data_IF_154390166456
#
_entry.id   IF_154390166456
#
_cell.length_a   1.000
_cell.length_b   1.000
_cell.length_c   1.000
_cell.angle_alpha   90.00
_cell.angle_beta   90.00
_cell.angle_gamma   90.00
#
_symmetry.space_group_name_H-M   'P 1'
#
loop_
_entity.id
_entity.type
_entity.pdbx_description
1 polymer ?
#
# COMPACT_ATOMS: atom_id res chain seq x y z
N UNK A 1 5.42 -28.94 -6.52
CA UNK A 1 5.58 -27.16 -6.18
C UNK A 1 4.62 -26.25 -6.67
N UNK A 2 3.80 -26.16 -7.33
CA UNK A 2 2.37 -25.62 -7.05
C UNK A 2 1.93 -25.93 -6.49
N UNK A 3 1.62 -27.14 -5.56
CA UNK A 3 1.35 -27.50 -4.07
C UNK A 3 1.69 -26.57 -3.36
N UNK A 4 3.26 -26.96 -2.86
CA UNK A 4 3.93 -26.09 -2.11
C UNK A 4 3.48 -24.82 -1.67
N UNK A 5 3.36 -23.53 -2.56
CA UNK A 5 3.14 -22.27 -2.36
C UNK A 5 1.77 -21.85 -2.35
N UNK A 6 1.24 -22.72 -2.94
CA UNK A 6 -0.62 -22.80 -2.64
C UNK A 6 -0.64 -23.40 -1.05
N UNK A 7 0.03 -24.11 -0.51
CA UNK A 7 -0.42 -24.65 0.77
C UNK A 7 0.19 -23.38 1.93
N UNK A 8 1.61 -23.05 1.06
CA UNK A 8 2.23 -22.18 1.84
C UNK A 8 1.14 -20.92 2.47
N UNK A 9 0.14 -20.56 1.24
CA UNK A 9 -0.44 -19.54 1.01
C UNK A 9 -1.59 -19.72 1.95
N UNK A 10 -1.96 -20.93 2.31
CA UNK A 10 -3.10 -21.75 2.93
C UNK A 10 -3.00 -21.45 4.17
N UNK A 11 -1.64 -21.65 4.97
CA UNK A 11 -1.25 -21.87 5.67
C UNK A 11 -1.09 -20.44 6.36
N UNK A 12 -0.36 -19.46 5.69
CA UNK A 12 -0.35 -17.85 5.84
C UNK A 12 -2.14 -17.84 6.21
N UNK A 13 -2.53 -17.61 5.09
CA UNK A 13 -4.67 -17.22 5.30
C UNK A 13 -5.03 -17.63 6.70
N UNK A 14 -4.83 -19.18 6.94
CA UNK A 14 -5.22 -19.53 8.50
C UNK A 14 -4.55 -18.86 9.62
N UNK A 15 -3.53 -18.76 9.40
CA UNK A 15 -2.80 -18.19 10.55
C UNK A 15 -3.11 -16.46 11.05
N UNK A 16 -3.16 -15.90 9.75
CA UNK A 16 -3.85 -14.52 9.58
C UNK A 16 -5.00 -14.88 10.17
N UNK A 17 -6.09 -15.21 9.95
CA UNK A 17 -7.40 -15.17 10.09
C UNK A 17 -7.21 -15.55 11.92
N UNK A 18 -6.70 -16.87 12.46
CA UNK A 18 -6.42 -16.92 13.59
C UNK A 18 -5.82 -15.65 14.66
N UNK A 19 -5.15 -15.17 13.75
CA UNK A 19 -4.23 -14.10 14.96
C UNK A 19 -5.03 -12.70 14.87
N UNK A 20 -5.79 -11.87 13.76
CA UNK A 20 -6.41 -10.77 14.20
C UNK A 20 -7.16 -10.92 15.19
N UNK A 21 -8.02 -11.71 16.28
CA UNK A 21 -8.19 -11.39 17.53
C UNK A 21 -7.59 -10.97 18.13
N UNK A 22 -6.07 -11.54 18.02
CA UNK A 22 -5.19 -11.37 19.39
C UNK A 22 -4.81 -9.82 18.94
N UNK A 23 -4.80 -9.77 17.96
CA UNK A 23 -3.91 -8.40 17.72
C UNK A 23 -3.83 -7.00 18.48
N UNK A 24 -5.51 -6.82 18.52
CA UNK A 24 -6.57 -5.69 19.49
C UNK A 24 -5.38 -5.66 20.83
N UNK A 25 -5.13 -6.98 21.57
CA UNK A 25 -4.95 -6.77 22.87
C UNK A 25 -3.29 -6.70 23.18
N UNK A 26 -2.52 -7.67 22.06
CA UNK A 26 -1.36 -8.22 22.46
C UNK A 26 -0.54 -7.84 20.74
N UNK A 27 -1.14 -6.89 20.12
CA UNK A 27 0.16 -6.42 19.24
C UNK A 27 0.15 -7.33 17.86
N UNK A 28 0.65 -7.05 16.97
CA UNK A 28 1.75 -7.96 16.22
C UNK A 28 2.68 -8.59 16.94
N UNK A 29 2.54 -9.20 17.95
CA UNK A 29 3.80 -9.95 18.69
C UNK A 29 3.94 -11.36 18.54
N UNK A 30 5.50 -11.72 18.99
CA UNK A 30 5.41 -13.55 19.16
C UNK A 30 4.27 -13.94 19.78
N UNK A 31 3.69 -13.54 21.21
CA UNK A 31 2.93 -14.17 22.05
C UNK A 31 1.64 -14.18 20.95
N UNK A 32 1.53 -13.19 20.03
CA UNK A 32 -0.08 -13.45 19.11
C UNK A 32 0.10 -13.98 18.18
N UNK A 33 1.52 -14.62 17.58
CA UNK A 33 1.07 -15.48 16.60
C UNK A 33 1.67 -16.76 17.24
N UNK A 34 1.98 -16.98 18.72
CA UNK A 34 1.97 -18.70 18.98
C UNK A 34 0.40 -18.62 19.39
N UNK A 35 -0.25 -17.83 19.70
CA UNK A 35 -1.45 -18.21 20.39
C UNK A 35 -2.06 -18.41 19.00
N UNK A 36 -2.03 -17.71 17.72
CA UNK A 36 -2.45 -18.07 16.51
C UNK A 36 -2.17 -19.42 16.26
N UNK A 37 -0.85 -19.70 16.26
CA UNK A 37 -0.82 -21.14 15.76
C UNK A 37 -1.32 -22.15 16.23
N UNK A 38 -1.62 -21.86 17.94
CA UNK A 38 -2.46 -22.79 18.87
C UNK A 38 -3.93 -22.58 18.36
N UNK A 39 -3.94 -21.25 17.88
CA UNK A 39 -6.18 -22.00 17.93
C UNK A 39 -5.80 -22.06 16.32
N UNK A 40 -5.43 -22.16 15.67
CA UNK A 40 -5.85 -22.48 14.15
C UNK A 40 -5.11 -23.76 13.80
N UNK A 41 -4.79 -24.54 14.94
CA UNK A 41 -3.98 -25.99 15.06
C UNK A 41 -3.09 -26.12 13.80
N UNK A 42 -1.87 -25.29 14.25
CA UNK A 42 -0.66 -25.68 13.22
C UNK A 42 0.22 -25.41 14.22
N UNK A 43 1.50 -26.35 14.08
CA UNK A 43 2.26 -26.84 15.36
C UNK A 43 3.54 -25.54 14.82
N UNK A 44 3.93 -25.18 15.63
CA UNK A 44 4.98 -23.74 15.68
C UNK A 44 5.80 -23.72 15.24
N UNK A 45 6.63 -25.32 14.57
CA UNK A 45 8.06 -25.45 13.33
C UNK A 45 7.34 -25.36 11.76
N UNK A 46 6.03 -25.29 11.75
CA UNK A 46 5.02 -25.02 10.53
C UNK A 46 4.88 -23.71 10.27
N UNK A 47 4.84 -22.94 11.70
CA UNK A 47 4.26 -21.83 11.80
C UNK A 47 5.58 -20.88 11.41
N UNK A 48 6.30 -21.20 11.99
CA UNK A 48 7.64 -20.18 12.01
C UNK A 48 8.73 -20.64 10.23
N UNK A 49 8.37 -21.64 10.10
CA UNK A 49 9.12 -21.72 8.77
C UNK A 49 7.92 -21.32 7.31
N UNK A 50 7.02 -20.95 7.22
CA UNK A 50 5.98 -19.92 6.57
C UNK A 50 6.01 -18.86 7.35
N UNK A 51 5.74 -18.42 8.57
CA UNK A 51 6.03 -17.11 8.70
C UNK A 51 7.61 -16.71 9.62
N UNK A 52 9.12 -16.46 8.83
CA UNK A 52 10.21 -16.53 9.65
C UNK A 52 9.98 -15.87 11.18
N UNK A 53 9.30 -14.82 10.47
CA UNK A 53 9.75 -13.04 11.36
C UNK A 53 8.37 -13.25 12.42
N UNK A 54 7.48 -14.40 11.83
CA UNK A 54 6.38 -14.48 13.11
C UNK A 54 5.26 -13.31 12.57
N UNK A 55 4.39 -12.59 14.01
CA UNK A 55 4.03 -11.92 13.73
C UNK A 55 4.07 -10.71 12.61
N UNK A 56 5.41 -10.35 12.40
CA UNK A 56 5.66 -9.53 11.49
C UNK A 56 5.44 -9.48 9.55
N UNK A 57 5.56 -10.56 9.65
CA UNK A 57 5.31 -11.78 8.37
C UNK A 57 3.64 -11.31 8.19
N UNK A 58 2.88 -11.57 9.26
CA UNK A 58 1.16 -11.88 9.35
C UNK A 58 1.04 -10.40 9.04
N UNK A 59 1.55 -9.50 9.51
CA UNK A 59 1.13 -7.80 9.47
C UNK A 59 1.06 -7.53 8.14
N UNK A 60 2.38 -8.09 7.27
CA UNK A 60 2.54 -7.54 6.18
C UNK A 60 1.62 -8.17 5.58
N UNK A 61 1.04 -10.04 5.91
CA UNK A 61 0.03 -9.99 4.85
C UNK A 61 -1.18 -9.52 4.83
N UNK A 62 -1.11 -9.03 5.94
CA UNK A 62 -2.45 -8.50 6.51
C UNK A 62 -2.39 -7.08 5.37
N UNK A 63 -1.91 -6.42 5.47
CA UNK A 63 -1.82 -5.16 4.55
C UNK A 63 -1.56 -5.70 2.87
N UNK A 64 -1.20 -6.81 2.95
CA UNK A 64 -1.04 -7.03 1.48
C UNK A 64 -2.97 -7.47 0.78
N UNK A 65 -3.52 -8.37 1.75
CA UNK A 65 -4.67 -8.59 2.06
C UNK A 65 -5.74 -7.47 1.31
N UNK A 66 -5.21 -6.41 2.31
CA UNK A 66 -6.39 -5.15 2.21
C UNK A 66 -6.24 -4.43 0.28
N UNK A 67 -4.96 -4.30 0.32
CA UNK A 67 -4.84 -3.82 -1.47
C UNK A 67 -4.93 -4.59 -2.34
N UNK A 68 -5.21 -6.11 -1.83
CA UNK A 68 -6.35 -6.63 -2.89
C UNK A 68 -7.60 -6.64 -2.86
N UNK A 69 -8.45 -6.88 -1.79
CA UNK A 69 -9.72 -6.37 -1.50
C UNK A 69 -9.96 -4.98 -2.40
N UNK A 70 -8.85 -3.54 -2.22
CA UNK A 70 -9.02 -2.61 -2.25
C UNK A 70 -9.13 -2.82 -4.33
N UNK A 71 -8.53 -3.43 -4.42
CA UNK A 71 -7.81 -3.35 -6.08
C UNK A 71 -9.36 -4.55 -6.85
N UNK A 72 -10.07 -5.44 -5.88
CA UNK A 72 -11.56 -6.15 -6.38
C UNK A 72 -12.80 -4.94 -5.86
N UNK A 73 -12.38 -4.48 -5.29
CA UNK A 73 -13.48 -3.64 -5.48
C UNK A 73 -13.50 -2.13 -6.41
N UNK A 74 -12.26 -1.66 -6.68
CA UNK A 74 -12.15 -0.89 -7.92
C UNK A 74 -12.46 -1.57 -9.06
N UNK A 75 -11.86 -2.90 -9.59
CA UNK A 75 -12.37 -3.65 -10.53
C UNK A 75 -14.16 -3.68 -10.50
N UNK A 76 -14.92 -4.13 -9.46
CA UNK A 76 -16.31 -4.12 -9.49
C UNK A 76 -17.05 -2.63 -10.00
N UNK A 77 -16.58 -1.64 -9.29
CA UNK A 77 -16.88 -0.07 -9.19
C UNK A 77 -17.46 0.07 -10.46
N UNK A 78 -18.10 0.63 -10.74
CA UNK A 78 -18.49 1.89 -12.52
C UNK A 78 -17.71 3.05 -12.38
N UNK A 79 -16.74 3.43 -12.51
CA UNK A 79 -15.61 4.50 -12.17
C UNK A 79 -15.69 5.42 -13.53
N UNK A 80 -16.32 4.97 -14.13
CA UNK A 80 -16.55 5.92 -16.17
C UNK A 80 -16.71 7.36 -16.15
N UNK A 81 -18.19 7.52 -15.51
CA UNK A 81 -18.50 9.01 -15.31
C UNK A 81 -17.87 9.63 -14.23
N UNK A 82 -16.61 9.17 -13.09
CA UNK A 82 -16.03 9.89 -12.04
C UNK A 82 -15.21 10.64 -12.52
N UNK A 83 -14.62 11.89 -12.63
CA UNK A 83 -13.48 12.58 -12.81
C UNK A 83 -11.63 11.70 -11.81
N UNK A 84 -10.74 11.36 -12.89
CA UNK A 84 -10.20 10.61 -12.59
C UNK A 84 -9.49 11.34 -11.36
N UNK A 85 -9.46 12.18 -10.40
CA UNK A 85 -9.17 12.87 -9.50
C UNK A 85 -9.66 11.76 -8.35
N UNK A 86 -11.41 11.73 -8.70
CA UNK A 86 -12.08 11.22 -7.34
C UNK A 86 -12.40 9.84 -7.82
N UNK A 87 -11.36 8.86 -8.58
CA UNK A 87 -11.22 7.30 -8.82
C UNK A 87 -10.11 7.40 -7.81
N UNK A 88 -8.82 8.24 -7.72
CA UNK A 88 -8.15 8.27 -6.86
C UNK A 88 -8.68 8.51 -5.40
N UNK A 89 -9.40 9.64 -5.32
CA UNK A 89 -9.97 9.27 -3.96
C UNK A 89 -10.99 7.82 -3.64
N UNK A 90 -11.99 7.63 -4.44
CA UNK A 90 -12.63 6.13 -4.46
C UNK A 90 -11.13 4.72 -4.41
N UNK A 91 -10.44 4.78 -4.58
CA UNK A 91 -9.52 3.93 -4.41
C UNK A 91 -8.73 3.71 -3.12
N UNK A 92 -8.72 5.08 -2.50
CA UNK A 92 -7.77 5.30 -1.00
C UNK A 92 -9.01 5.09 0.02
N UNK A 93 -10.40 5.51 -0.20
CA UNK A 93 -11.29 5.16 0.54
C UNK A 93 -11.53 3.74 0.36
N UNK A 94 -11.86 2.92 -0.38
CA UNK A 94 -11.85 1.93 -0.36
C UNK A 94 -10.98 0.81 0.56
N UNK A 95 -9.46 0.96 0.08
CA UNK A 95 -8.18 0.43 0.43
C UNK A 95 -8.71 0.66 2.21
N UNK A 96 -9.22 1.31 2.94
CA UNK A 96 -9.87 2.32 4.21
C UNK A 96 -11.40 1.09 4.80
N UNK A 97 -11.71 1.17 4.11
CA UNK A 97 -12.86 0.34 4.35
C UNK A 97 -12.80 -1.14 3.90
N UNK A 98 -11.65 -1.44 3.33
CA UNK A 98 -11.66 -3.12 3.46
C UNK A 98 -11.00 -3.78 4.99
N UNK A 99 -10.88 -2.17 5.67
CA UNK A 99 -10.31 -2.76 7.29
C UNK A 99 -11.49 -3.10 8.03
N UNK A 100 -11.95 -4.00 8.62
CA UNK A 100 -13.01 -4.37 9.93
C UNK A 100 -12.55 -4.03 10.77
N UNK A 101 -11.34 -3.81 11.66
CA UNK A 101 -10.92 -3.32 13.05
C UNK A 101 -9.88 -2.33 12.77
N UNK A 102 -9.85 -1.28 12.73
CA UNK A 102 -9.12 0.20 13.01
C UNK A 102 -7.85 -0.13 13.62
N UNK A 103 -8.03 -1.20 14.92
CA UNK A 103 -6.86 -1.32 15.90
C UNK A 103 -5.90 -2.00 15.56
N UNK A 104 -6.16 -2.81 14.09
CA UNK A 104 -5.12 -3.78 13.29
C UNK A 104 -4.40 -3.10 12.82
N UNK A 105 -4.60 -1.50 12.17
CA UNK A 105 -3.77 -1.26 11.30
C UNK A 105 -3.34 -0.17 12.35
N UNK A 106 -3.87 0.23 13.51
CA UNK A 106 -2.82 1.26 14.45
C UNK A 106 -1.87 0.40 14.99
N UNK A 107 -1.75 -1.00 15.51
CA UNK A 107 -0.89 -2.11 16.23
C UNK A 107 0.25 -1.69 14.91
N UNK A 108 -0.34 -1.99 13.49
CA UNK A 108 0.87 -2.28 12.58
C UNK A 108 1.43 -1.33 12.35
N UNK A 109 0.69 0.09 12.11
CA UNK A 109 1.38 1.53 12.21
C UNK A 109 2.97 1.70 13.20
N UNK A 110 2.08 1.56 14.37
CA UNK A 110 2.77 1.39 15.50
C UNK A 110 4.23 0.67 15.30
N UNK A 111 4.18 -0.81 14.64
CA UNK A 111 5.21 -1.70 14.04
C UNK A 111 6.07 -1.30 13.36
N UNK A 112 5.45 -0.99 12.01
CA UNK A 112 6.24 -0.11 10.85
C UNK A 112 6.91 1.19 11.10
N UNK A 113 6.32 1.98 12.29
CA UNK A 113 7.27 2.72 12.86
C UNK A 113 8.52 2.89 13.72
N UNK A 114 8.67 1.40 14.24
CA UNK A 114 10.33 1.15 14.78
C UNK A 114 10.89 1.28 13.59
N UNK A 115 12.42 1.66 13.32
CA UNK A 115 13.30 2.00 13.05
C UNK A 115 13.84 0.36 12.02
N UNK A 116 13.65 -0.64 12.80
CA UNK A 116 14.22 -2.04 12.20
C UNK A 116 12.62 -2.48 11.13
N UNK A 117 11.90 -1.79 11.06
CA UNK A 117 10.73 -2.25 10.20
C UNK A 117 10.31 -1.35 9.36
N UNK A 118 10.97 0.23 9.35
CA UNK A 118 10.24 1.03 8.67
C UNK A 118 10.51 1.15 7.43
N UNK A 119 11.87 0.03 6.52
CA UNK A 119 11.77 0.00 5.15
C UNK A 119 10.89 -1.01 4.89
N UNK A 120 10.18 -1.68 5.49
CA UNK A 120 8.62 -3.02 5.53
C UNK A 120 7.83 -2.01 5.24
N UNK A 121 7.34 -0.73 6.03
CA UNK A 121 6.47 -0.36 6.31
C UNK A 121 6.15 1.19 4.84
N UNK A 122 7.53 1.40 4.76
CA UNK A 122 7.54 2.44 3.65
C UNK A 122 7.37 1.59 2.32
N UNK A 123 7.51 0.46 1.98
CA UNK A 123 7.40 -0.73 1.00
C UNK A 123 6.01 -0.75 0.86
N UNK A 124 5.43 -1.38 1.66
CA UNK A 124 3.95 -1.38 2.11
C UNK A 124 3.22 -0.23 1.65
N UNK A 125 3.31 0.95 2.19
CA UNK A 125 2.91 2.43 1.57
C UNK A 125 3.16 2.32 0.28
N UNK A 126 4.45 2.33 -0.53
CA UNK A 126 4.67 1.83 -1.69
C UNK A 126 4.02 0.92 -2.71
N UNK A 127 3.83 0.26 -2.13
CA UNK A 127 2.47 -1.11 -3.18
C UNK A 127 1.52 -0.73 -3.29
N UNK A 128 1.19 -0.17 -2.02
CA UNK A 128 -0.85 0.03 -2.12
C UNK A 128 -0.76 1.30 -3.47
N UNK A 129 0.32 2.15 -3.30
CA UNK A 129 0.18 4.00 -4.06
C UNK A 129 0.34 2.72 -5.85
N UNK A 130 1.70 1.89 -5.82
CA UNK A 130 1.68 1.63 -6.59
C UNK A 130 0.41 1.06 -7.10
N UNK A 131 -0.02 -0.08 -6.93
CA UNK A 131 -1.34 -1.07 -7.01
C UNK A 131 -2.77 0.07 -7.47
N UNK A 132 -2.88 1.16 -6.46
CA UNK A 132 -3.93 1.62 -7.10
C UNK A 132 -3.54 2.55 -8.60
N UNK A 133 -2.16 3.19 -8.93
CA UNK A 133 -2.61 3.45 -10.30
C UNK A 133 -2.06 2.75 -10.85
N UNK A 134 -1.48 1.07 -10.62
CA UNK A 134 -1.74 0.03 -11.82
C UNK A 134 -3.06 -0.37 -12.32
N UNK A 135 -4.24 -1.07 -10.64
CA UNK A 135 -5.65 -0.75 -11.00
C UNK A 135 -6.33 0.19 -11.95
N UNK A 136 -5.85 1.36 -11.47
CA UNK A 136 -6.38 3.04 -12.47
C UNK A 136 -5.73 2.95 -13.94
N UNK A 137 -4.78 1.97 -14.44
CA UNK A 137 -4.64 1.83 -15.59
C UNK A 137 -3.09 3.09 -15.98
N UNK A 138 -2.24 3.55 -15.07
CA UNK A 138 -1.68 4.38 -15.25
C UNK A 138 -0.25 3.73 -16.39
N UNK A 139 0.17 4.90 -17.14
CA UNK A 139 0.94 4.24 -17.91
C UNK A 139 2.28 5.15 -18.22
N UNK A 140 2.58 5.73 -17.15
CA UNK A 140 4.05 6.21 -16.91
C UNK A 140 4.84 5.47 -16.79
N UNK A 141 5.88 5.40 -17.81
CA UNK A 141 7.16 5.44 -18.01
C UNK A 141 8.58 6.04 -17.40
N UNK A 142 8.61 7.28 -17.04
CA UNK A 142 9.27 8.42 -17.37
C UNK A 142 9.28 8.64 -15.88
N UNK A 143 9.91 10.30 -15.15
CA UNK A 143 9.59 10.48 -13.88
C UNK A 143 8.34 10.60 -13.70
N UNK A 144 7.50 11.02 -14.16
CA UNK A 144 6.07 11.29 -13.66
C UNK A 144 5.62 9.87 -12.56
N UNK A 145 6.26 8.45 -13.30
CA UNK A 145 5.95 7.27 -12.25
C UNK A 145 6.05 7.97 -10.97
N UNK A 146 7.49 7.81 -10.56
CA UNK A 146 7.85 8.55 -9.26
C UNK A 146 7.27 8.97 -8.38
N UNK A 147 6.63 10.46 -9.43
CA UNK A 147 6.02 11.63 -9.04
C UNK A 147 4.55 11.58 -8.91
N UNK A 148 4.19 10.40 -9.36
CA UNK A 148 2.46 10.41 -8.77
C UNK A 148 2.59 8.88 -7.72
N UNK A 149 3.49 8.07 -7.18
CA UNK A 149 3.52 6.92 -6.58
C UNK A 149 4.02 8.16 -5.00
N UNK A 150 5.02 9.16 -5.29
CA UNK A 150 5.73 9.87 -4.08
C UNK A 150 4.28 10.68 -3.25
N UNK A 151 3.84 11.21 -4.29
CA UNK A 151 2.85 12.05 -3.43
C UNK A 151 1.66 11.78 -3.34
N UNK A 152 1.63 10.61 -3.99
CA UNK A 152 -0.14 9.56 -3.43
C UNK A 152 0.49 8.91 -2.12
N UNK A 153 1.11 8.27 -2.09
CA UNK A 153 1.83 8.14 -0.79
C UNK A 153 1.94 9.00 0.75
N UNK A 154 2.19 10.06 0.49
CA UNK A 154 2.10 11.60 1.03
C UNK A 154 0.95 11.47 1.35
N UNK A 155 -0.40 11.90 0.18
CA UNK A 155 -1.49 11.75 0.33
C UNK A 155 -2.27 10.55 1.08
N UNK A 156 -2.10 9.13 1.14
CA UNK A 156 -2.23 8.22 1.64
C UNK A 156 -1.84 7.89 3.05
N UNK A 157 -0.95 8.29 3.22
CA UNK A 157 0.04 8.31 4.83
C UNK A 157 -0.55 8.91 5.75
N UNK A 158 -1.31 10.24 5.05
CA UNK A 158 -1.57 11.51 5.85
C UNK A 158 -3.45 10.91 6.07
N UNK A 159 -3.88 10.52 5.06
CA UNK A 159 -5.03 9.93 5.40
C UNK A 159 -5.15 8.56 6.29
N UNK A 160 -4.62 7.77 5.79
CA UNK A 160 -4.75 7.04 7.45
C UNK A 160 -4.59 7.28 8.73
N UNK A 161 -3.22 7.89 8.77
CA UNK A 161 -3.39 8.70 10.58
C UNK A 161 -4.32 9.23 10.76
N UNK A 162 -5.58 10.68 9.92
CA UNK A 162 -5.92 11.36 9.90
C UNK A 162 -7.38 10.18 10.51
N UNK A 163 -7.99 9.14 9.53
CA UNK A 163 -8.71 8.02 9.79
C UNK A 163 -8.70 7.33 10.92
N UNK A 164 -7.25 6.94 11.76
CA UNK A 164 -7.03 6.18 12.81
C UNK A 164 -7.57 6.90 13.75
N UNK A 165 -7.82 8.78 14.07
CA UNK A 165 -8.05 9.30 15.12
C UNK A 165 -9.47 9.84 14.69
N UNK A 166 -10.21 9.30 13.71
CA UNK A 166 -11.69 9.79 12.94
C UNK A 166 -12.67 9.14 13.72
N UNK A 167 -13.48 10.18 14.83
CA UNK A 167 -14.56 9.20 15.83
C UNK A 167 -15.93 9.71 14.92
N UNK A 168 -15.98 10.54 13.76
CA UNK A 168 -17.16 11.16 13.14
C UNK A 168 -17.78 9.92 12.23
N UNK A 169 -19.57 10.31 11.96
CA UNK A 169 -20.37 8.75 11.28
C UNK A 169 -19.48 8.65 10.49
N UNK A 170 -19.44 7.50 9.73
CA UNK A 170 -19.24 6.69 8.50
C UNK A 170 -17.81 7.65 8.26
N UNK A 171 -17.17 8.24 9.32
CA UNK A 171 -15.36 8.85 8.73
C UNK A 171 -15.73 9.78 7.58
N UNK A 172 -16.60 10.69 8.04
CA UNK A 172 -17.25 11.84 7.38
C UNK A 172 -15.71 12.77 6.98
N UNK A 173 -15.47 13.01 8.33
CA UNK A 173 -14.42 13.95 8.56
C UNK A 173 -13.18 13.51 7.40
N UNK A 174 -12.64 12.10 7.65
CA UNK A 174 -11.71 11.55 6.80
C UNK A 174 -11.97 11.68 5.34
N UNK A 175 -12.95 11.69 4.81
CA UNK A 175 -13.83 11.82 3.69
C UNK A 175 -13.09 13.04 3.05
N UNK A 176 -13.93 14.14 4.10
CA UNK A 176 -13.55 15.42 3.69
C UNK A 176 -12.07 16.16 3.94
N UNK A 177 -11.35 15.01 4.44
CA UNK A 177 -9.78 15.58 4.27
C UNK A 177 -9.17 15.15 2.95
N UNK A 178 -9.72 13.63 2.90
CA UNK A 178 -8.72 12.50 1.74
C UNK A 178 -9.35 13.87 0.27
N UNK A 179 -10.52 14.56 0.10
CA UNK A 179 -10.78 15.11 -1.19
C UNK A 179 -9.77 16.54 -1.10
N UNK A 180 -9.59 17.34 0.13
CA UNK A 180 -9.09 18.17 0.02
C UNK A 180 -7.50 18.01 -0.47
N UNK A 181 -7.09 16.90 0.61
CA UNK A 181 -5.49 16.67 0.14
C UNK A 181 -5.26 16.11 -1.95
N UNK A 182 -6.38 15.15 -2.24
CA UNK A 182 -6.27 14.90 -3.27
C UNK A 182 -6.65 16.38 -4.30
N UNK A 183 -7.24 17.45 -3.91
CA UNK A 183 -7.40 18.81 -4.66
C UNK A 183 -5.64 18.99 -4.48
N UNK A 184 -5.06 19.25 -3.41
CA UNK A 184 -3.86 20.10 -3.36
C UNK A 184 -2.70 19.27 -3.99
N UNK A 185 -2.59 17.89 -4.95
CA UNK A 185 -1.80 17.48 -5.66
C UNK A 185 -2.34 18.26 -6.40
N UNK A 186 -3.64 18.71 -7.40
CA UNK A 186 -3.99 18.68 -8.37
C UNK A 186 -3.19 20.22 -8.68
N UNK A 187 -3.47 20.66 -7.11
CA UNK A 187 -2.94 22.47 -7.35
C UNK A 187 -1.37 22.09 -7.60
N UNK A 188 -0.44 21.44 -7.16
CA UNK A 188 1.12 21.68 -7.58
C UNK A 188 1.25 20.50 -8.97
N UNK A 189 0.25 20.07 -9.67
CA UNK A 189 0.72 19.52 -10.91
C UNK A 189 0.69 20.92 -11.76
N UNK A 190 -0.67 21.57 -11.13
CA UNK A 190 -1.08 22.55 -12.03
C UNK A 190 0.14 23.76 -12.18
N UNK A 191 1.05 23.82 -11.12
CA UNK A 191 1.38 24.67 -10.41
C UNK A 191 3.21 24.18 -11.46
N UNK A 192 3.04 23.31 -11.24
CA UNK A 192 4.77 22.49 -12.02
C UNK A 192 4.54 23.32 -13.44
N UNK A 193 3.22 22.86 -14.34
CA UNK A 193 3.03 23.26 -16.02
C UNK A 193 3.07 24.71 -16.09
N UNK A 194 2.72 25.49 -14.95
CA UNK A 194 2.99 26.56 -15.49
C UNK A 194 4.11 27.15 -14.91
N UNK A 195 5.22 26.69 -14.18
CA UNK A 195 6.44 27.27 -14.10
C UNK A 195 7.07 27.06 -15.07
N UNK A 196 6.81 25.75 -16.11
CA UNK A 196 7.81 25.63 -16.95
C UNK A 196 6.73 26.12 -18.14
N UNK A 197 5.96 26.78 -18.03
CA UNK A 197 5.27 27.55 -19.41
C UNK A 197 6.27 29.22 -19.03
N UNK A 198 6.38 29.25 -18.02
CA UNK A 198 7.17 30.69 -17.42
C UNK A 198 8.28 30.92 -18.39
N UNK A 199 8.53 31.61 -19.55
CA UNK A 199 9.66 32.01 -20.05
C UNK A 199 10.83 32.10 -19.36
N UNK A 200 10.75 32.99 -17.68
CA UNK A 200 12.31 33.19 -16.83
C UNK A 200 12.10 32.48 -16.55
N UNK A 201 12.07 31.26 -16.29
CA UNK A 201 12.30 29.62 -15.72
C UNK A 201 12.44 28.57 -16.06
N UNK A 202 12.05 28.81 -17.68
CA UNK A 202 12.60 28.10 -18.86
C UNK A 202 13.84 27.63 -18.54
N UNK A 203 14.98 28.42 -18.85
CA UNK A 203 16.05 28.36 -19.17
C UNK A 203 16.82 27.37 -18.06
N UNK A 204 16.80 27.34 -16.77
CA UNK A 204 17.00 26.63 -15.48
C UNK A 204 16.08 25.43 -15.58
N UNK A 205 15.21 25.05 -15.75
CA UNK A 205 14.23 23.93 -16.09
C UNK A 205 14.58 22.77 -17.17
N UNK A 206 15.03 23.72 -18.23
CA UNK A 206 15.25 22.70 -19.89
C UNK A 206 16.92 22.16 -19.48
N UNK A 207 17.70 22.33 -18.64
CA UNK A 207 18.83 22.31 -17.89
C UNK A 207 18.94 20.67 -17.26
N UNK A 208 17.70 20.81 -16.91
CA UNK A 208 17.59 19.31 -15.92
C UNK A 208 16.62 18.08 -16.56
N UNK A 209 15.88 18.48 -17.69
CA UNK A 209 14.96 17.14 -18.40
C UNK A 209 15.46 16.59 -18.93
N UNK A 210 17.12 16.61 -19.62
CA UNK A 210 18.12 15.44 -20.51
C UNK A 210 18.22 14.70 -19.29
N UNK A 211 18.34 15.11 -17.95
CA UNK A 211 19.01 14.32 -16.23
C UNK A 211 17.76 13.47 -16.50
N UNK A 212 16.35 13.77 -16.20
CA UNK A 212 15.05 13.24 -15.74
C UNK A 212 15.00 12.35 -16.64
N UNK A 213 15.23 12.11 -18.20
CA UNK A 213 15.17 11.36 -18.80
C UNK A 213 15.99 10.05 -19.00
N UNK A 214 16.89 10.11 -17.80
CA UNK A 214 17.78 8.82 -17.77
C UNK A 214 16.78 8.05 -16.34
N UNK A 215 15.84 8.66 -15.63
CA UNK A 215 14.90 8.15 -14.86
C UNK A 215 13.70 6.94 -15.40
N UNK A 216 13.75 5.87 -15.82
CA UNK A 216 12.92 5.26 -16.02
C UNK A 216 11.99 4.20 -15.08
N UNK A 217 10.78 4.01 -15.18
CA UNK A 217 10.36 2.91 -14.33
C UNK A 217 10.61 1.80 -14.41
N UNK A 218 10.92 0.90 -13.29
CA UNK A 218 11.26 -0.41 -13.05
C UNK A 218 10.64 -1.16 -14.32
N UNK A 219 11.41 -1.83 -15.30
CA UNK A 219 10.85 -2.85 -16.17
C UNK A 219 9.67 -3.95 -15.07
N UNK A 220 8.62 -3.55 -15.22
CA UNK A 220 7.78 -5.04 -14.89
C UNK A 220 8.04 -6.28 -15.53
N UNK A 221 8.83 -6.82 -14.89
CA UNK A 221 8.90 -8.26 -14.95
C UNK A 221 7.39 -8.74 -14.62
N UNK A 222 7.57 -9.79 -15.53
CA UNK A 222 6.03 -10.43 -14.82
C UNK A 222 6.21 -10.87 -13.23
N UNK A 223 5.14 -10.86 -12.66
CA UNK A 223 5.23 -11.67 -10.76
C UNK A 223 5.60 -12.96 -11.31
N UNK A 224 7.30 -13.42 -11.62
CA UNK A 224 7.60 -14.41 -11.54
C UNK A 224 7.37 -14.77 -9.54
N UNK A 225 6.25 -15.43 -9.76
CA UNK A 225 5.77 -16.09 -8.13
C UNK A 225 6.48 -17.51 -7.95
N UNK A 226 8.16 -17.19 -8.78
CA UNK A 226 8.66 -18.41 -8.65
C UNK A 226 10.26 -18.28 -7.70
N UNK A 227 10.47 -18.91 -6.77
CA UNK A 227 11.60 -19.12 -5.74
C UNK A 227 13.00 -19.28 -6.68
N UNK A 228 13.76 -17.84 -7.02
CA UNK A 228 15.24 -18.36 -7.70
C UNK A 228 15.46 -17.83 -9.04
N UNK A 229 14.76 -17.21 -9.30
CA UNK A 229 15.65 -16.63 -10.56
C UNK A 229 16.22 -15.50 -10.30
N UNK A 230 17.64 -15.05 -9.80
CA UNK A 230 18.67 -14.61 -10.40
C UNK A 230 18.64 -14.23 -12.08
N UNK A 231 17.75 -13.36 -12.79
CA UNK A 231 18.34 -12.59 -13.75
C UNK A 231 19.69 -11.68 -13.89
N UNK A 232 20.14 -12.12 -13.82
CA UNK A 232 22.01 -11.28 -14.78
C UNK A 232 21.77 -10.44 -15.49
N UNK A 233 22.52 -9.30 -15.09
CA UNK A 233 22.32 -7.71 -15.40
C UNK A 233 21.74 -8.02 -17.14
#
# INVERSE_FOLDING_TARGET
MTQDASQQDTVTARLLGAITPHVPFDGWSHKAFRMASADAKIDQATADAVCPRGAVDLAIAYHKAGDDEMGRRLRMADLSEMRFRDRVAAAVRFRLEAVEDKELVRRGSTLFALPMYAGDGAKLVWGTVDRIWDVLGDKSEDYNWYTKRGTLAGVYSATVLYWLGDDSDDHARTWAFLDRRVDDVMQIEKAKAKARENSILKPLLSGSDWALGWIKAPKKTPRSDMPGSWQRP
#
